data_IF_559242576809
#
_entry.id   IF_559242576809
#
_cell.length_a   1.000
_cell.length_b   1.000
_cell.length_c   1.000
_cell.angle_alpha   90.00
_cell.angle_beta   90.00
_cell.angle_gamma   90.00
#
_symmetry.space_group_name_H-M   'P 1'
#
loop_
_entity.id
_entity.type
_entity.pdbx_description
1 polymer ?
#
# COMPACT_ATOMS: atom_id res chain seq x y z
N UNK A 1 14.19 49.19 -39.16
CA UNK A 1 13.14 47.63 -39.14
C UNK A 1 13.51 47.29 -37.78
N UNK A 2 13.54 47.38 -36.79
CA UNK A 2 13.71 46.44 -35.72
C UNK A 2 13.10 45.60 -35.55
N UNK A 3 13.24 44.15 -35.82
CA UNK A 3 12.09 43.02 -35.01
C UNK A 3 12.77 42.76 -33.68
N UNK A 4 11.90 43.28 -33.05
CA UNK A 4 12.26 42.59 -31.72
C UNK A 4 11.52 41.24 -31.69
N UNK A 5 12.71 40.20 -31.31
CA UNK A 5 12.10 38.89 -31.16
C UNK A 5 11.67 38.75 -29.64
N UNK A 6 11.05 38.86 -29.90
CA UNK A 6 10.09 38.19 -27.86
C UNK A 6 10.03 37.06 -27.72
N UNK A 7 10.98 36.71 -26.93
CA UNK A 7 11.66 35.25 -26.77
C UNK A 7 10.52 35.05 -25.78
N UNK A 8 9.50 33.78 -25.91
CA UNK A 8 8.62 32.93 -24.92
C UNK A 8 9.17 32.05 -24.18
N UNK A 9 10.10 32.89 -22.68
CA UNK A 9 10.90 31.54 -22.01
C UNK A 9 9.23 30.55 -21.28
N UNK A 10 9.18 30.09 -22.20
CA UNK A 10 8.36 28.55 -21.56
C UNK A 10 8.94 28.10 -20.52
N UNK A 11 8.46 28.66 -19.04
CA UNK A 11 8.62 27.65 -17.91
C UNK A 11 7.87 26.55 -17.79
N UNK A 12 9.11 25.78 -18.03
CA UNK A 12 8.39 24.06 -17.17
C UNK A 12 8.91 24.35 -15.99
N UNK A 13 7.30 24.09 -15.54
CA UNK A 13 7.66 23.86 -13.97
C UNK A 13 7.94 22.31 -14.11
N UNK A 14 8.48 22.01 -13.07
CA UNK A 14 9.31 20.32 -12.77
C UNK A 14 7.89 20.15 -12.10
N UNK A 15 7.12 19.01 -12.29
CA UNK A 15 6.31 18.13 -12.09
C UNK A 15 6.92 16.99 -11.11
N UNK A 16 6.63 18.04 -9.53
CA UNK A 16 6.85 17.15 -8.43
C UNK A 16 6.33 15.93 -8.48
N UNK A 17 6.86 14.67 -8.48
CA UNK A 17 6.36 13.44 -8.21
C UNK A 17 5.71 12.93 -7.35
N UNK A 18 4.21 13.43 -7.16
CA UNK A 18 3.87 13.81 -5.36
C UNK A 18 3.92 11.84 -5.69
N UNK A 19 4.38 11.48 -4.42
CA UNK A 19 4.58 9.71 -4.16
C UNK A 19 3.10 9.64 -4.01
N UNK A 20 2.53 9.06 -4.46
CA UNK A 20 1.11 8.70 -4.67
C UNK A 20 0.72 7.07 -4.10
N UNK A 21 -0.54 7.41 -3.40
CA UNK A 21 -1.18 5.65 -2.96
C UNK A 21 -1.34 5.12 -3.99
N UNK A 22 -1.07 3.83 -4.27
CA UNK A 22 -1.63 2.75 -5.19
C UNK A 22 -3.22 3.09 -5.51
N UNK A 23 -3.63 2.95 -6.64
CA UNK A 23 -4.91 3.26 -7.02
C UNK A 23 -5.80 2.07 -6.52
N UNK A 24 -5.45 0.57 -6.25
CA UNK A 24 -5.58 -0.14 -5.44
C UNK A 24 -6.25 0.06 -3.91
N UNK A 25 -5.60 0.68 -3.24
CA UNK A 25 -5.60 1.45 -2.09
C UNK A 25 -6.27 2.57 -1.95
N UNK A 26 -6.42 3.65 -3.07
CA UNK A 26 -6.55 5.16 -2.90
C UNK A 26 -8.36 5.29 -2.27
N UNK A 27 -8.88 4.50 -2.34
CA UNK A 27 -10.46 4.91 -1.96
C UNK A 27 -10.86 3.62 -0.59
N UNK A 28 -9.86 3.15 -0.06
CA UNK A 28 -9.35 1.83 1.01
C UNK A 28 -10.09 2.58 2.53
N UNK A 29 -10.74 1.71 3.10
CA UNK A 29 -11.00 2.65 4.39
C UNK A 29 -10.07 1.75 5.16
N UNK A 30 -9.15 2.77 5.56
CA UNK A 30 -7.76 2.61 6.87
C UNK A 30 -8.29 2.21 8.16
N UNK A 31 -9.29 2.61 8.45
CA UNK A 31 -10.34 2.50 9.87
C UNK A 31 -10.96 1.27 10.06
N UNK A 32 -11.45 0.96 8.98
CA UNK A 32 -12.11 -0.67 8.80
C UNK A 32 -10.39 -1.81 8.53
N UNK A 33 -9.18 -1.12 7.41
CA UNK A 33 -8.23 -2.30 7.66
C UNK A 33 -7.91 -2.68 9.23
N UNK A 34 -7.53 -1.27 9.82
CA UNK A 34 -7.18 -1.07 11.18
C UNK A 34 -8.18 -1.91 12.44
N UNK A 35 -9.35 -2.03 12.01
CA UNK A 35 -10.11 -3.11 13.19
C UNK A 35 -9.90 -4.90 12.80
N UNK A 36 -9.99 -4.89 11.35
CA UNK A 36 -9.72 -6.22 10.85
C UNK A 36 -8.58 -6.90 11.12
N UNK A 37 -7.32 -6.59 11.20
CA UNK A 37 -6.33 -6.39 11.53
C UNK A 37 -6.53 -7.27 13.37
N UNK A 38 -7.08 -6.45 13.99
CA UNK A 38 -6.91 -6.49 15.66
C UNK A 38 -7.62 -7.60 15.78
N UNK A 39 -9.11 -7.80 15.23
CA UNK A 39 -10.30 -8.77 15.45
C UNK A 39 -9.42 -10.22 14.93
N UNK A 40 -8.94 -9.92 13.48
CA UNK A 40 -8.75 -11.43 13.05
C UNK A 40 -7.18 -11.94 13.97
N UNK A 41 -6.04 -10.72 14.79
CA UNK A 41 -5.26 -11.05 15.04
C UNK A 41 -4.14 -11.34 14.21
N UNK A 42 -3.70 -11.03 13.15
CA UNK A 42 -2.97 -11.19 11.71
C UNK A 42 -1.33 -10.78 12.88
N UNK A 43 -1.29 -10.30 13.70
CA UNK A 43 -0.16 -10.15 14.23
C UNK A 43 0.53 -11.06 15.17
N UNK A 44 -0.38 -11.66 16.05
CA UNK A 44 -0.37 -12.78 16.79
C UNK A 44 0.47 -14.18 15.41
N UNK A 45 -0.47 -14.30 14.91
CA UNK A 45 0.14 -14.91 13.72
C UNK A 45 1.87 -15.02 13.50
N UNK A 46 1.78 -13.90 12.61
CA UNK A 46 2.94 -13.31 12.70
C UNK A 46 4.24 -13.77 13.53
N UNK A 47 3.74 -12.52 14.87
CA UNK A 47 4.95 -12.72 15.76
C UNK A 47 5.19 -14.43 16.11
N UNK A 48 4.54 -15.65 15.99
CA UNK A 48 5.30 -17.27 15.88
C UNK A 48 5.48 -17.24 15.09
N UNK A 49 5.72 -16.65 13.48
CA UNK A 49 6.63 -17.38 12.89
C UNK A 49 7.80 -16.30 12.83
N UNK A 50 7.84 -15.18 12.96
CA UNK A 50 9.01 -14.39 12.57
C UNK A 50 9.93 -13.68 13.87
N UNK A 51 8.98 -13.84 14.93
CA UNK A 51 9.40 -13.36 16.04
C UNK A 51 8.93 -11.76 16.18
N UNK A 52 9.51 -10.88 17.47
CA UNK A 52 9.63 -9.70 17.86
C UNK A 52 8.17 -9.53 17.50
N UNK A 53 7.30 -8.47 17.30
CA UNK A 53 6.04 -7.88 16.82
C UNK A 53 5.80 -8.77 15.73
N UNK A 54 5.81 -8.98 14.87
CA UNK A 54 5.66 -9.86 13.50
C UNK A 54 6.08 -9.16 12.00
N UNK A 55 6.54 -8.04 12.46
CA UNK A 55 6.43 -7.08 11.63
C UNK A 55 7.66 -7.13 10.34
N UNK A 56 8.78 -8.46 10.33
CA UNK A 56 9.35 -8.93 9.81
C UNK A 56 9.22 -9.54 8.92
N UNK A 57 7.76 -10.11 8.88
CA UNK A 57 7.12 -10.61 7.27
C UNK A 57 6.69 -9.84 6.58
N UNK A 58 6.76 -8.51 6.75
CA UNK A 58 6.14 -7.81 5.75
C UNK A 58 7.66 -6.79 5.04
N UNK A 59 7.82 -7.75 3.85
CA UNK A 59 9.52 -7.20 3.23
C UNK A 59 9.08 -6.88 1.90
N UNK A 60 9.00 -5.60 1.77
CA UNK A 60 8.84 -4.91 0.18
C UNK A 60 9.28 -4.58 -0.94
N UNK A 61 10.65 -5.70 -0.98
CA UNK A 61 11.63 -6.31 -1.81
C UNK A 61 11.64 -7.64 -1.92
N UNK A 62 10.71 -8.23 -0.78
CA UNK A 62 10.71 -9.91 -1.05
C UNK A 62 9.68 -10.31 -1.86
N UNK A 63 8.98 -11.03 -2.33
CA UNK A 63 7.95 -12.38 -2.88
C UNK A 63 7.05 -11.06 -3.07
N UNK A 64 6.32 -10.04 -2.29
CA UNK A 64 5.34 -9.14 -1.86
C UNK A 64 5.99 -7.99 -2.18
N UNK A 65 6.13 -7.66 -3.63
CA UNK A 65 6.24 -6.36 -4.04
C UNK A 65 6.11 -5.42 -5.11
N UNK A 66 4.69 -5.48 -4.96
CA UNK A 66 3.86 -4.35 -5.72
C UNK A 66 2.22 -4.86 -5.02
N UNK A 67 1.24 -3.46 -5.35
CA UNK A 67 0.07 -3.87 -4.52
C UNK A 67 -1.05 -4.81 -5.10
N UNK A 68 -0.76 -4.99 -6.22
CA UNK A 68 -1.64 -6.05 -6.37
C UNK A 68 -1.39 -7.58 -6.02
N UNK A 69 0.36 -8.02 -5.81
CA UNK A 69 0.44 -9.11 -4.59
C UNK A 69 0.01 -8.64 -3.36
N UNK A 70 0.50 -7.62 -2.61
CA UNK A 70 0.12 -7.55 -1.25
C UNK A 70 -1.64 -8.07 -0.86
N UNK A 71 -2.05 -7.37 -1.99
CA UNK A 71 -3.78 -7.87 -1.89
C UNK A 71 -4.31 -9.22 -1.97
N UNK A 72 -3.84 -9.73 -3.07
CA UNK A 72 -3.68 -11.15 -3.47
C UNK A 72 -3.10 -12.04 -2.01
N UNK A 73 -2.07 -11.65 -1.25
CA UNK A 73 -1.20 -12.30 -0.02
C UNK A 73 -2.47 -12.11 1.17
N UNK A 74 -3.00 -11.15 1.07
CA UNK A 74 -4.43 -10.96 2.35
C UNK A 74 -5.19 -11.83 1.82
N UNK A 75 -5.81 -11.55 0.82
CA UNK A 75 -6.97 -12.71 0.09
C UNK A 75 -6.32 -13.86 0.49
N UNK A 76 -5.47 -14.41 0.62
CA UNK A 76 -4.86 -15.77 -0.04
C UNK A 76 -4.83 -16.39 1.92
N UNK A 77 -4.51 -15.03 2.80
CA UNK A 77 -4.28 -15.72 4.41
C UNK A 77 -6.17 -15.61 4.67
N UNK A 78 -6.54 -15.21 4.33
CA UNK A 78 -8.27 -15.10 4.68
C UNK A 78 -9.23 -16.18 4.36
N UNK A 79 -8.44 -16.84 3.34
CA UNK A 79 -9.24 -18.02 2.35
C UNK A 79 -8.60 -19.14 3.44
N UNK A 80 -7.14 -19.15 4.15
CA UNK A 80 -6.55 -20.28 4.73
C UNK A 80 -7.35 -20.05 5.80
N UNK A 81 -7.39 -18.85 6.84
CA UNK A 81 -8.23 -19.12 7.90
C UNK A 81 -9.16 -18.51 7.90
N UNK A 82 -10.44 -19.28 7.21
CA UNK A 82 -11.65 -19.07 6.60
C UNK A 82 -12.47 -18.18 7.66
N UNK A 83 -11.73 -16.60 6.95
CA UNK A 83 -12.47 -15.22 7.56
C UNK A 83 -13.23 -14.74 6.56
N UNK A 84 -13.81 -14.90 5.58
CA UNK A 84 -15.12 -14.87 4.64
C UNK A 84 -15.00 -13.26 4.51
N UNK A 85 -13.87 -12.76 4.38
CA UNK A 85 -13.57 -11.34 4.10
C UNK A 85 -14.01 -11.01 2.61
N UNK A 86 -14.83 -9.63 2.14
CA UNK A 86 -15.39 -9.00 1.41
C UNK A 86 -13.88 -8.03 0.51
N UNK A 87 -14.26 -8.31 -0.88
CA UNK A 87 -13.13 -7.43 -1.39
C UNK A 87 -12.77 -6.09 -0.44
N UNK A 88 -13.71 -5.46 -0.78
CA UNK A 88 -13.22 -3.89 0.59
C UNK A 88 -12.37 -4.12 1.68
N UNK A 89 -12.85 -5.05 2.54
CA UNK A 89 -12.34 -5.74 3.68
C UNK A 89 -11.23 -6.32 3.61
N UNK A 90 -11.14 -7.19 2.35
CA UNK A 90 -9.29 -7.45 1.96
C UNK A 90 -8.85 -6.19 1.46
N UNK A 91 -9.27 -5.46 0.41
CA UNK A 91 -8.64 -4.12 0.58
C UNK A 91 -7.83 -3.25 1.62
N UNK A 92 -8.79 -2.83 2.27
CA UNK A 92 -9.04 -2.40 3.78
C UNK A 92 -7.89 -2.51 4.74
N UNK A 93 -7.05 -4.01 4.57
CA UNK A 93 -6.38 -4.66 5.31
C UNK A 93 -5.06 -4.25 4.65
N UNK A 94 -4.89 -4.43 3.46
CA UNK A 94 -3.90 -4.31 2.44
C UNK A 94 -3.08 -3.28 2.34
N UNK A 95 -4.51 -1.85 2.09
CA UNK A 95 -3.74 -0.60 2.39
C UNK A 95 -3.37 -0.31 3.07
N UNK A 96 -3.58 -0.78 4.57
CA UNK A 96 -2.94 -0.40 6.21
C UNK A 96 -1.65 -1.02 6.21
N UNK A 97 -1.13 -2.70 5.48
CA UNK A 97 0.08 -2.77 5.47
C UNK A 97 0.73 -1.73 4.37
N UNK A 98 0.55 -1.64 3.47
CA UNK A 98 1.09 -1.17 2.66
C UNK A 98 1.43 0.80 3.12
N UNK A 99 0.30 1.29 3.95
CA UNK A 99 0.59 2.20 4.26
C UNK A 99 2.09 2.33 5.59
N UNK A 100 2.25 0.99 6.22
CA UNK A 100 2.69 0.91 7.80
C UNK A 100 3.96 0.45 7.39
N UNK A 101 4.04 -0.44 6.33
CA UNK A 101 5.49 -1.71 6.13
C UNK A 101 5.96 -1.65 4.91
N UNK A 102 4.72 -1.86 3.48
CA UNK A 102 5.56 -1.58 2.20
C UNK A 102 5.58 -0.35 1.63
N UNK A 103 4.80 0.29 1.70
CA UNK A 103 4.85 1.83 1.41
C UNK A 103 5.41 2.10 -0.40
N UNK A 104 4.47 0.98 -1.27
CA UNK A 104 4.60 1.05 -2.33
C UNK A 104 4.49 2.35 -3.72
N UNK A 105 4.71 2.72 -4.12
CA UNK A 105 4.60 4.26 -4.64
C UNK A 105 5.00 5.30 -3.85
N UNK A 106 5.58 5.35 -2.91
CA UNK A 106 6.36 6.26 -1.40
C UNK A 106 7.13 5.71 -0.90
N UNK A 107 8.42 6.35 -1.51
CA UNK A 107 9.72 6.46 -0.83
C UNK A 107 9.98 7.78 0.01
#
# INVERSE_FOLDING_TARGET
MNRTLLATIVLAAPLAAAAQVSALFKDADLALGEKLIAEHRCSACHMRRVGGDGSAIYRPQGRINNPGALRGMVEYCSTELNLSLFPEETAAIAAVLDRDHYRFGRK
#
